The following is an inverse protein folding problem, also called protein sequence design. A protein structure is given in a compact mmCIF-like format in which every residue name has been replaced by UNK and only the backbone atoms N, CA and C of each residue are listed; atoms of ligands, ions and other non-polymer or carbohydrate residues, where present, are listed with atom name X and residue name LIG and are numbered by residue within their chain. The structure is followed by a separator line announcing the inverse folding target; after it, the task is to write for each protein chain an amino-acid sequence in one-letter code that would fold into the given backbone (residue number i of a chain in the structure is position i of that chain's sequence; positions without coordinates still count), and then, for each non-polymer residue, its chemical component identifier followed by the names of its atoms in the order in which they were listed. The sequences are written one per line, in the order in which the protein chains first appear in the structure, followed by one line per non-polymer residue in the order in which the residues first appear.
data_IF_374299242189
#
_entry.id   IF_374299242189
#
_cell.length_a   1.000
_cell.length_b   1.000
_cell.length_c   1.000
_cell.angle_alpha   90.00
_cell.angle_beta   90.00
_cell.angle_gamma   90.00
#
_symmetry.space_group_name_H-M   'P 1'
#
loop_
_entity.id
_entity.type
_entity.pdbx_description
1 polymer ?
#
# COMPACT_ATOMS: atom_id res chain seq x y z
N UNK A 1 -15.08 2.25 -10.66
CA UNK A 1 -15.26 2.51 -9.36
C UNK A 1 -13.83 3.34 -9.31
N UNK A 2 -13.57 4.18 -8.84
CA UNK A 2 -12.05 4.74 -8.73
C UNK A 2 -11.58 4.23 -7.54
N UNK A 3 -10.42 3.26 -7.11
CA UNK A 3 -10.01 2.93 -5.91
C UNK A 3 -9.84 4.03 -5.17
N UNK A 4 -9.97 3.94 -3.76
CA UNK A 4 -9.67 4.64 -2.99
C UNK A 4 -9.06 4.55 -1.88
N UNK A 5 -8.31 5.11 -0.92
CA UNK A 5 -7.16 5.28 -0.18
C UNK A 5 -7.49 4.09 0.85
N UNK A 6 -9.01 4.31 1.13
CA UNK A 6 -10.07 3.46 1.74
C UNK A 6 -9.64 1.85 1.89
N UNK A 7 -9.74 1.24 0.14
CA UNK A 7 -10.18 0.42 -0.09
C UNK A 7 -9.15 -0.13 -0.14
N UNK A 8 -7.75 0.80 -0.66
CA UNK A 8 -6.34 0.51 -0.29
C UNK A 8 -5.53 0.14 0.81
N UNK A 9 -6.07 0.76 2.14
CA UNK A 9 -5.71 0.73 3.52
C UNK A 9 -6.32 -0.39 4.02
N UNK A 10 -7.45 -1.19 3.69
CA UNK A 10 -8.21 -2.48 3.98
C UNK A 10 -7.19 -3.52 3.41
N UNK A 11 -7.01 -3.41 2.08
CA UNK A 11 -6.42 -4.22 1.11
C UNK A 11 -5.11 -5.06 2.07
N UNK A 12 -4.51 -3.78 2.08
CA UNK A 12 -2.75 -3.49 2.47
C UNK A 12 -2.92 -3.70 3.92
N UNK A 13 -3.86 -3.83 4.89
CA UNK A 13 -4.16 -4.23 6.39
C UNK A 13 -4.48 -5.55 5.86
N UNK A 14 -4.99 -6.32 5.35
CA UNK A 14 -5.24 -8.05 5.02
C UNK A 14 -4.29 -8.73 4.19
N UNK A 15 -3.38 -7.85 3.20
CA UNK A 15 -2.15 -8.53 3.07
C UNK A 15 -1.24 -8.99 3.96
N UNK A 16 -0.82 -7.65 5.14
CA UNK A 16 -0.09 -7.92 6.18
C UNK A 16 -1.03 -9.02 6.86
N UNK A 17 -2.09 -9.28 7.60
CA UNK A 17 -2.48 -10.13 7.96
C UNK A 17 -2.21 -11.67 7.25
N UNK A 18 -1.76 -11.78 6.24
CA UNK A 18 -2.16 -13.23 5.87
C UNK A 18 -0.32 -13.85 6.14
N UNK A 19 0.74 -12.89 6.83
CA UNK A 19 2.34 -13.10 6.96
C UNK A 19 2.79 -11.91 6.90
N UNK A 20 3.23 -11.00 7.88
CA UNK A 20 4.52 -10.04 6.97
C UNK A 20 5.85 -10.52 6.44
N UNK A 21 5.52 -10.43 5.16
CA UNK A 21 6.46 -10.23 4.10
C UNK A 21 6.84 -9.80 3.39
N UNK A 22 7.71 -8.53 3.37
CA UNK A 22 8.23 -7.23 2.69
C UNK A 22 8.05 -7.19 1.26
N UNK A 23 8.60 -8.95 0.40
CA UNK A 23 8.85 -8.85 -0.72
C UNK A 23 7.66 -8.94 -1.41
N UNK A 24 6.59 -10.26 -0.51
CA UNK A 24 5.22 -10.75 -1.03
C UNK A 24 4.85 -9.15 -1.22
N UNK A 25 4.28 -8.34 -0.27
CA UNK A 25 3.98 -7.33 0.26
C UNK A 25 4.31 -6.18 -1.05
N UNK A 26 4.95 -5.92 -1.06
CA UNK A 26 5.96 -4.99 -2.08
C UNK A 26 5.79 -5.35 -3.62
N UNK A 27 5.51 -6.83 -3.85
CA UNK A 27 5.12 -7.02 -5.54
C UNK A 27 3.80 -7.51 -5.41
N UNK A 28 2.65 -7.38 -4.41
CA UNK A 28 1.48 -7.27 -4.33
C UNK A 28 0.73 -5.59 -4.76
N UNK A 29 1.98 -4.44 -4.43
CA UNK A 29 1.22 -3.55 -3.97
C UNK A 29 1.84 -2.84 -5.96
N UNK A 30 3.06 -3.55 -6.22
CA UNK A 30 3.29 -3.51 -7.77
C UNK A 30 2.17 -3.72 -8.45
N UNK A 31 1.83 -4.84 -8.35
CA UNK A 31 0.78 -5.69 -9.06
C UNK A 31 -0.60 -5.24 -8.92
N UNK A 32 -0.66 -4.57 -8.01
CA UNK A 32 -2.33 -3.69 -7.83
C UNK A 32 -1.89 -2.26 -8.61
N UNK A 33 -0.96 -1.80 -8.79
CA UNK A 33 -0.59 -0.47 -9.47
C UNK A 33 -0.61 -0.20 -10.86
N UNK A 34 -0.58 -1.65 -11.44
CA UNK A 34 -0.18 -2.30 -12.73
C UNK A 34 -1.92 -2.24 -13.09
N UNK A 35 -2.59 -3.27 -12.52
CA UNK A 35 -3.88 -3.79 -12.72
C UNK A 35 -4.62 -2.37 -12.60
N UNK A 36 -4.53 -1.57 -11.56
CA UNK A 36 -5.65 -0.59 -11.55
C UNK A 36 -5.17 0.96 -12.19
N UNK A 37 -4.06 0.94 -12.71
CA UNK A 37 -3.03 2.32 -13.15
C UNK A 37 -4.33 3.47 -13.86
N UNK A 38 -5.38 2.45 -14.55
CA UNK A 38 -6.18 3.83 -14.92
C UNK A 38 -7.49 4.09 -14.34
N UNK A 39 -7.78 3.48 -12.78
CA UNK A 39 -8.50 4.09 -11.92
C UNK A 39 -7.79 4.65 -10.46
N UNK A 40 -6.79 4.35 -10.24
CA UNK A 40 -5.56 5.09 -9.64
C UNK A 40 -5.87 6.49 -9.83
N UNK A 41 -6.17 7.32 -8.37
CA UNK A 41 -5.35 8.83 -8.15
C UNK A 41 -4.65 8.79 -8.15
N UNK A 42 -3.73 10.21 -8.52
CA UNK A 42 -2.36 10.53 -8.88
C UNK A 42 -2.22 10.43 -7.55
N UNK A 43 -2.69 10.52 -6.55
CA UNK A 43 -1.79 10.96 -4.94
C UNK A 43 -1.99 9.30 -4.08
N UNK A 44 -3.31 8.36 -4.75
CA UNK A 44 -3.32 7.01 -4.37
C UNK A 44 -2.18 6.14 -4.97
N UNK A 45 -1.52 6.68 -6.48
CA UNK A 45 -0.53 5.71 -6.75
C UNK A 45 0.82 6.03 -6.09
N UNK A 46 0.98 7.04 -5.74
CA UNK A 46 2.14 7.77 -5.03
C UNK A 46 2.43 7.12 -3.51
N UNK A 47 1.11 6.77 -3.03
CA UNK A 47 1.16 5.96 -1.76
C UNK A 47 1.38 4.35 -2.05
N UNK A 48 0.78 4.07 -3.22
CA UNK A 48 1.00 2.09 -3.46
C UNK A 48 2.48 2.13 -4.12
N UNK A 49 3.10 3.47 -4.46
CA UNK A 49 4.34 3.13 -5.05
C UNK A 49 5.46 3.06 -4.26
N UNK A 50 5.26 3.57 -2.81
CA UNK A 50 6.40 3.37 -1.91
C UNK A 50 6.26 2.41 -0.86
N UNK A 51 4.70 1.21 -1.08
CA UNK A 51 4.80 0.24 -0.64
C UNK A 51 5.51 -1.17 -1.80
N UNK A 52 5.49 -0.48 -2.78
CA UNK A 52 5.95 -1.22 -4.32
C UNK A 52 7.06 -1.68 -4.09
N UNK A 53 8.33 -0.78 -3.55
CA UNK A 53 9.64 0.07 -3.69
C UNK A 53 10.00 -1.18 -2.07
N UNK A 54 9.37 -1.70 -1.65
CA UNK A 54 10.00 -1.72 0.16
C UNK A 54 10.58 -3.19 -0.03
N UNK A 55 11.25 -3.70 -1.33
CA UNK A 55 11.83 -4.51 -1.77
C UNK A 55 13.09 -4.49 -2.16
N UNK A 56 13.27 -2.88 -2.75
CA UNK A 56 14.43 -2.26 -3.32
C UNK A 56 15.81 -1.98 -2.57
N UNK A 57 15.53 -1.83 -0.88
CA UNK A 57 16.40 -1.93 -0.23
C UNK A 57 15.89 -1.45 1.79
N UNK A 58 16.79 -1.94 2.38
CA UNK A 58 16.62 -1.95 3.29
C UNK A 58 16.39 0.07 3.88
N UNK A 59 16.45 0.67 3.36
CA UNK A 59 16.02 2.21 3.70
C UNK A 59 14.75 2.84 3.15
N UNK A 60 13.77 2.04 2.52
CA UNK A 60 12.55 1.83 1.73
C UNK A 60 11.55 0.63 2.86
N UNK A 61 12.38 -0.26 3.13
CA UNK A 61 11.80 -1.07 4.46
C UNK A 61 10.76 -0.69 5.34
N UNK A 62 9.39 -0.54 5.40
CA UNK A 62 8.95 -0.51 6.63
C UNK A 62 8.95 -1.77 7.44
N UNK A 63 8.59 -1.58 8.88
CA UNK A 63 8.45 -2.86 9.50
C UNK A 63 6.97 -3.13 9.49
N UNK A 64 6.80 -4.24 10.35
CA UNK A 64 5.56 -4.47 10.50
C UNK A 64 4.46 -3.55 10.94
N UNK A 65 4.72 -2.65 11.83
CA UNK A 65 3.93 -1.66 12.80
C UNK A 65 3.87 -0.25 12.36
N UNK A 66 5.13 0.36 11.37
CA UNK A 66 5.03 1.22 10.48
C UNK A 66 4.28 1.02 9.42
N UNK A 67 3.95 0.00 8.45
CA UNK A 67 3.40 -0.03 7.30
C UNK A 67 1.70 -0.08 7.92
N UNK A 68 1.19 -0.57 9.38
CA UNK A 68 0.02 -0.48 9.91
C UNK A 68 -0.40 0.74 9.71
N UNK A 69 0.78 1.52 10.94
CA UNK A 69 0.64 2.81 10.99
C UNK A 69 0.31 3.73 9.81
N UNK A 70 1.10 3.42 8.71
CA UNK A 70 1.11 3.70 7.38
C UNK A 70 -0.20 3.93 6.50
N UNK A 71 -1.22 2.78 7.05
CA UNK A 71 -2.41 2.66 6.32
C UNK A 71 -3.78 3.18 6.98
N UNK A 72 -2.83 2.99 8.67
CA UNK A 72 -3.68 4.16 9.35
C UNK A 72 -4.10 5.36 8.85
N UNK A 73 -3.08 5.89 8.78
CA UNK A 73 -2.95 7.42 8.42
C UNK A 73 -3.48 7.38 7.23
N UNK A 74 -3.52 6.52 6.30
CA UNK A 74 -4.01 6.97 4.79
C UNK A 74 -5.45 6.44 4.89
N UNK A 75 -6.33 6.12 5.50
CA UNK A 75 -7.60 6.10 5.77
C UNK A 75 -8.23 6.63 6.70
N UNK A 76 -7.75 7.87 7.44
CA UNK A 76 -7.54 8.87 8.24
C UNK A 76 -7.86 9.94 7.30
N UNK A 77 -6.86 10.00 6.09
CA UNK A 77 -6.64 11.01 5.19
C UNK A 77 -7.66 11.07 4.21
N UNK A 78 -8.26 9.75 3.79
CA UNK A 78 -9.85 9.63 3.05
C UNK A 78 -11.00 10.33 3.44
N UNK A 79 -11.22 10.08 4.85
CA UNK A 79 -12.36 10.66 5.68
C UNK A 79 -12.41 11.90 5.84
N UNK A 80 -11.29 12.94 5.20
CA UNK A 80 -11.33 14.23 5.30
C UNK A 80 -11.34 15.15 4.34
#
# INVERSE_FOLDING_TARGET
MTYSKKQFSKDLKQEIKKGFDVSRIAQWAYMLSIDRHRELPPDLDKFIQKVAVMDEGEEFEFSEDELIRFADELEAEDSK
#
